data_IF_769823067258
#
_entry.id   IF_769823067258
#
_cell.length_a   1.000
_cell.length_b   1.000
_cell.length_c   1.000
_cell.angle_alpha   90.00
_cell.angle_beta   90.00
_cell.angle_gamma   90.00
#
_symmetry.space_group_name_H-M   'P 1'
#
loop_
_entity.id
_entity.type
_entity.pdbx_description
1 polymer ?
#
# COMPACT_ATOMS: atom_id res chain seq x y z
N UNK A 1 5.54 -17.70 -5.87
CA UNK A 1 6.15 -17.14 -4.85
C UNK A 1 5.19 -15.50 -4.78
N UNK A 2 5.36 -15.27 -2.89
CA UNK A 2 4.73 -14.44 -2.90
C UNK A 2 5.05 -13.05 -2.05
N UNK A 3 5.48 -11.86 -2.63
CA UNK A 3 5.88 -11.10 -2.13
C UNK A 3 5.09 -9.70 -1.49
N UNK A 4 5.04 -9.11 -0.36
CA UNK A 4 4.62 -7.79 0.11
C UNK A 4 5.75 -6.83 -0.62
N UNK A 5 4.88 -5.59 -0.87
CA UNK A 5 5.95 -4.70 -1.07
C UNK A 5 5.15 -3.55 -0.61
N UNK A 6 6.21 -2.78 0.17
CA UNK A 6 5.49 -1.57 1.04
C UNK A 6 6.34 -0.09 0.75
N UNK A 7 6.02 1.11 0.54
CA UNK A 7 6.16 1.86 0.24
C UNK A 7 5.67 3.68 0.88
N UNK A 8 5.85 4.29 1.51
CA UNK A 8 5.16 5.42 1.73
C UNK A 8 4.27 5.99 0.39
N UNK A 9 3.33 6.74 0.91
CA UNK A 9 2.99 7.60 -0.48
C UNK A 9 4.01 8.37 -1.36
N UNK A 10 3.80 8.43 -2.64
CA UNK A 10 5.08 9.22 -3.29
C UNK A 10 6.04 8.50 -3.37
N UNK A 11 6.89 7.35 -2.94
CA UNK A 11 7.60 6.74 -2.81
C UNK A 11 7.84 6.22 -4.57
N UNK A 12 6.77 6.06 -5.24
CA UNK A 12 7.12 5.46 -6.98
C UNK A 12 6.31 4.06 -6.64
N UNK A 13 6.21 2.86 -5.97
CA UNK A 13 6.03 2.16 -5.86
C UNK A 13 4.99 1.81 -6.78
N UNK A 14 4.04 2.39 -6.78
CA UNK A 14 2.76 1.74 -7.57
C UNK A 14 3.57 1.80 -9.42
N UNK A 15 4.21 2.85 -9.51
CA UNK A 15 4.80 3.06 -11.01
C UNK A 15 5.65 1.75 -11.36
N UNK A 16 5.97 1.61 -10.43
CA UNK A 16 7.53 0.83 -10.03
C UNK A 16 6.88 -0.67 -10.69
N UNK A 17 5.54 -1.08 -9.63
CA UNK A 17 5.33 -2.56 -9.68
C UNK A 17 4.47 -3.08 -11.20
N UNK A 18 3.96 -1.60 -11.33
CA UNK A 18 3.40 -1.98 -12.99
C UNK A 18 4.12 -1.91 -14.09
N UNK A 19 5.12 -1.78 -14.07
CA UNK A 19 6.66 -1.87 -14.81
C UNK A 19 7.10 -3.23 -15.11
N UNK A 20 7.45 -3.78 -13.65
CA UNK A 20 7.89 -4.98 -13.11
C UNK A 20 6.81 -5.73 -13.89
N UNK A 21 5.48 -5.84 -13.44
CA UNK A 21 4.38 -6.83 -14.19
C UNK A 21 4.35 -6.99 -15.89
N UNK A 22 4.63 -5.63 -16.32
CA UNK A 22 4.33 -5.45 -17.98
C UNK A 22 6.08 -5.99 -17.80
N UNK A 23 7.16 -6.02 -17.64
CA UNK A 23 8.76 -6.57 -17.45
C UNK A 23 8.26 -8.11 -17.66
N UNK A 24 8.03 -8.73 -16.27
CA UNK A 24 7.42 -10.27 -16.00
C UNK A 24 6.69 -11.08 -17.29
N UNK A 25 5.55 -10.29 -17.85
CA UNK A 25 4.89 -10.65 -18.97
C UNK A 25 5.73 -10.71 -19.78
N UNK A 26 6.14 -9.95 -20.00
CA UNK A 26 7.27 -10.09 -21.54
C UNK A 26 7.93 -11.44 -21.35
N UNK A 27 8.64 -11.52 -20.26
CA UNK A 27 9.48 -12.60 -19.91
C UNK A 27 8.62 -14.36 -19.86
N UNK A 28 7.32 -14.18 -20.01
CA UNK A 28 6.24 -15.22 -19.86
C UNK A 28 6.18 -15.67 -18.29
N UNK A 29 6.04 -14.85 -17.78
CA UNK A 29 5.92 -14.81 -16.37
C UNK A 29 4.70 -13.98 -15.66
N UNK A 30 4.24 -14.89 -15.58
CA UNK A 30 2.72 -14.17 -15.06
C UNK A 30 2.56 -13.80 -13.33
N UNK A 31 2.80 -13.14 -13.31
CA UNK A 31 2.19 -11.77 -11.79
C UNK A 31 0.91 -11.23 -11.49
N UNK A 32 0.37 -11.53 -10.41
CA UNK A 32 -0.99 -11.20 -10.19
C UNK A 32 -0.10 -9.65 -8.71
N UNK A 33 -0.50 -8.57 -9.22
CA UNK A 33 -0.44 -7.34 -8.22
C UNK A 33 -2.07 -6.99 -7.89
N UNK A 34 -1.68 -6.95 -6.49
CA UNK A 34 -2.88 -6.77 -5.45
C UNK A 34 -2.25 -5.25 -5.18
N UNK A 35 -3.13 -4.33 -5.39
CA UNK A 35 -3.12 -3.04 -4.89
C UNK A 35 -4.00 -3.00 -3.83
N UNK A 36 -3.73 -2.61 -2.59
CA UNK A 36 -4.51 -2.87 -1.49
C UNK A 36 -5.32 -1.52 -1.26
N UNK A 37 -4.84 -0.50 -1.66
CA UNK A 37 -5.26 0.98 -1.58
C UNK A 37 -5.91 1.02 -2.69
N UNK A 38 -6.00 0.86 -3.96
CA UNK A 38 -7.10 0.22 -4.59
C UNK A 38 -8.51 -0.18 -4.33
N UNK A 39 -8.25 -1.38 -4.37
CA UNK A 39 -8.91 -2.55 -3.49
C UNK A 39 -9.47 -2.11 -1.87
N UNK A 40 -9.33 -1.49 -1.16
CA UNK A 40 -9.81 -0.16 -0.63
C UNK A 40 -11.31 0.33 -1.43
N UNK A 41 -10.51 1.31 -2.06
CA UNK A 41 -11.58 2.15 -2.65
C UNK A 41 -12.93 1.28 -3.67
N UNK A 42 -12.34 0.19 -4.31
CA UNK A 42 -13.54 -0.69 -4.79
C UNK A 42 -14.45 -1.32 -3.10
N UNK A 43 -13.51 -1.76 -2.50
CA UNK A 43 -14.41 -2.47 -1.32
C UNK A 43 -15.85 -1.93 -0.87
N UNK A 44 -15.00 0.08 -0.69
CA UNK A 44 -16.32 1.11 -0.20
C UNK A 44 -16.92 1.15 -1.42
N UNK A 45 -16.90 1.47 -2.53
CA UNK A 45 -17.88 1.47 -3.52
C UNK A 45 -19.04 0.14 -3.59
N UNK A 46 -18.71 -1.26 -3.38
CA UNK A 46 -19.55 -2.07 -3.38
C UNK A 46 -20.07 -2.41 -1.85
N UNK A 47 -19.67 -1.32 -1.34
CA UNK A 47 -20.58 -1.53 -0.10
C UNK A 47 -21.64 -0.25 -0.28
N UNK A 48 -22.00 0.71 -1.03
CA UNK A 48 -22.62 1.56 -1.41
C UNK A 48 -21.67 2.66 -0.71
N UNK A 49 -20.54 2.95 -0.29
CA UNK A 49 -20.16 3.96 0.13
C UNK A 49 -19.10 4.47 -0.81
N UNK A 50 -19.59 5.71 -1.14
CA UNK A 50 -18.85 6.84 -2.01
C UNK A 50 -17.85 7.65 -0.85
N UNK A 51 -16.30 6.94 -1.03
CA UNK A 51 -15.52 7.95 -0.53
C UNK A 51 -14.42 8.49 -1.54
N UNK A 52 -14.68 9.76 -1.22
CA UNK A 52 -12.97 10.81 -2.17
C UNK A 52 -12.38 10.21 -1.60
N UNK A 53 -11.30 10.32 -2.70
CA UNK A 53 -10.45 9.68 -2.81
C UNK A 53 -9.34 10.36 -1.83
N UNK A 54 -9.38 11.59 -1.91
CA UNK A 54 -8.00 12.41 -0.55
C UNK A 54 -9.46 12.22 0.65
N UNK A 55 -9.89 11.17 1.06
CA UNK A 55 -10.74 11.23 2.54
C UNK A 55 -10.89 10.24 2.89
N UNK A 56 -10.21 8.53 2.57
CA UNK A 56 -10.15 7.68 2.97
C UNK A 56 -9.34 7.52 4.25
N UNK A 57 -8.33 8.46 4.05
CA UNK A 57 -8.22 7.98 5.69
C UNK A 57 -8.59 9.22 6.61
N UNK A 58 -9.78 9.26 6.48
CA UNK A 58 -10.10 10.38 7.39
C UNK A 58 -11.59 9.95 7.90
N UNK A 59 -11.68 8.36 7.55
CA UNK A 59 -12.81 7.50 8.35
C UNK A 59 -11.90 7.33 9.55
N UNK A 60 -13.49 6.58 10.38
CA UNK A 60 -13.09 6.31 11.49
C UNK A 60 -12.16 5.02 11.44
N UNK A 61 -11.16 4.68 12.37
CA UNK A 61 -10.12 3.63 12.87
C UNK A 61 -10.87 2.31 12.79
N UNK A 62 -12.50 2.24 13.15
CA UNK A 62 -13.06 0.66 12.47
C UNK A 62 -13.59 0.51 11.40
N UNK A 63 -13.72 1.75 10.55
CA UNK A 63 -14.15 1.42 8.94
C UNK A 63 -12.98 1.61 8.19
N UNK A 64 -11.81 1.75 8.69
CA UNK A 64 -10.78 1.61 8.01
C UNK A 64 -9.88 0.43 8.50
N UNK A 65 -9.71 -0.09 9.54
CA UNK A 65 -9.76 -1.56 9.65
C UNK A 65 -10.56 -2.64 9.16
N UNK A 66 -12.37 -2.10 9.19
CA UNK A 66 -12.95 -3.17 8.07
C UNK A 66 -12.88 -3.07 6.74
N UNK A 67 -12.28 -2.02 5.96
CA UNK A 67 -12.07 -2.04 4.83
C UNK A 67 -10.82 -2.54 4.55
N UNK A 68 -9.80 -2.70 5.31
CA UNK A 68 -8.38 -3.51 5.22
C UNK A 68 -8.72 -4.93 5.50
N UNK A 69 -9.64 -5.49 6.05
CA UNK A 69 -9.77 -6.56 6.60
C UNK A 69 -10.38 -7.78 5.92
N UNK A 70 -11.39 -6.54 5.00
CA UNK A 70 -12.28 -7.09 3.76
C UNK A 70 -11.24 -7.56 2.65
N UNK A 71 -10.38 -6.47 2.46
CA UNK A 71 -9.33 -6.50 1.55
C UNK A 71 -8.57 -7.84 1.49
N UNK A 72 -8.00 -7.49 2.60
CA UNK A 72 -7.19 -8.67 2.71
C UNK A 72 -7.22 -10.32 2.41
N UNK A 73 -8.62 -10.54 3.47
CA UNK A 73 -9.14 -12.26 2.96
C UNK A 73 -9.47 -11.99 2.02
N UNK A 74 -9.94 -10.87 1.11
CA UNK A 74 -10.01 -11.26 -0.56
C UNK A 74 -8.73 -11.68 -1.13
N UNK A 75 -7.62 -10.58 -0.78
CA UNK A 75 -6.37 -11.00 -1.45
C UNK A 75 -6.05 -12.83 -0.89
N UNK A 76 -5.78 -13.12 -0.21
CA UNK A 76 -6.05 -14.59 0.58
C UNK A 76 -6.41 -15.22 0.06
N UNK A 77 -8.29 -15.43 -0.63
CA UNK A 77 -8.68 -16.03 -0.88
C UNK A 77 -8.56 -16.25 -2.33
N UNK A 78 -8.14 -14.90 -3.00
CA UNK A 78 -7.38 -14.74 -4.77
C UNK A 78 -5.90 -15.56 -5.19
N UNK A 79 -5.41 -14.95 -3.84
CA UNK A 79 -3.89 -15.40 -4.30
C UNK A 79 -3.59 -16.68 -4.24
N UNK A 80 -4.31 -18.01 -3.52
CA UNK A 80 -4.39 -19.43 -4.18
C UNK A 80 -4.62 -19.56 -5.79
N UNK A 81 -5.16 -18.88 -6.53
CA UNK A 81 -5.25 -18.75 -7.93
C UNK A 81 -4.41 -18.26 -9.14
N UNK A 82 -3.27 -18.08 -8.40
CA UNK A 82 -1.53 -17.67 -8.74
C UNK A 82 -0.62 -18.16 -8.24
N UNK A 83 0.20 -18.62 -9.29
CA UNK A 83 1.52 -18.95 -8.61
C UNK A 83 2.26 -17.78 -8.57
N UNK A 84 2.63 -16.81 -8.99
CA UNK A 84 3.24 -15.03 -8.65
C UNK A 84 2.68 -13.98 -8.23
N UNK A 85 2.54 -13.75 -7.12
CA UNK A 85 1.64 -12.37 -6.47
C UNK A 85 2.85 -11.41 -5.73
N UNK A 86 2.03 -10.41 -5.99
CA UNK A 86 2.88 -9.35 -5.66
C UNK A 86 1.80 -8.05 -4.95
N UNK A 87 1.67 -8.09 -3.31
CA UNK A 87 1.08 -7.41 -2.51
C UNK A 87 1.23 -5.31 -2.53
N UNK A 88 0.96 -5.12 -3.03
CA UNK A 88 1.28 -3.32 -3.07
C UNK A 88 0.63 -2.89 -2.07
N UNK A 89 1.27 -2.40 -1.02
CA UNK A 89 0.37 -1.42 0.07
C UNK A 89 1.53 -0.55 1.12
N UNK A 90 0.94 0.29 1.97
CA UNK A 90 2.19 0.66 3.12
C UNK A 90 2.34 -0.16 4.36
N UNK A 91 3.28 0.02 5.16
CA UNK A 91 3.47 -0.45 6.22
C UNK A 91 2.63 0.13 7.19
N UNK A 92 2.76 1.67 7.21
CA UNK A 92 2.10 2.93 7.99
C UNK A 92 1.70 3.63 7.31
N UNK A 93 1.04 4.37 8.09
CA UNK A 93 0.19 6.10 7.73
C UNK A 93 0.74 7.07 8.72
N UNK A 94 1.37 8.38 8.08
CA UNK A 94 1.46 9.10 9.21
C UNK A 94 0.57 10.33 8.13
N UNK A 95 -0.52 10.69 9.40
CA UNK A 95 -2.06 11.39 8.57
C UNK A 95 -2.55 12.27 10.02
N UNK A 96 -2.61 13.70 9.37
CA UNK A 96 -2.86 14.54 10.68
C UNK A 96 -2.24 14.59 11.73
N UNK A 97 -0.73 14.11 11.52
CA UNK A 97 0.72 14.12 13.32
C UNK A 97 -0.10 12.56 13.65
N UNK A 98 -1.01 11.74 13.27
CA UNK A 98 -1.16 10.60 13.94
C UNK A 98 -0.15 9.09 13.18
N UNK A 99 0.29 8.56 13.50
CA UNK A 99 0.82 7.34 13.14
C UNK A 99 0.46 6.35 13.44
N UNK A 100 0.07 5.29 12.29
CA UNK A 100 -0.79 4.19 12.36
C UNK A 100 -0.31 3.25 11.67
N UNK A 101 -0.43 1.81 12.05
CA UNK A 101 -0.65 0.50 11.39
C UNK A 101 -1.27 0.83 9.63
N UNK A 102 -0.73 0.02 8.99
CA UNK A 102 -2.06 0.11 7.51
C UNK A 102 -2.29 -1.12 7.46
N UNK A 103 -2.01 -2.52 7.99
CA UNK A 103 -2.83 -3.75 8.30
C UNK A 103 -2.68 -4.02 9.38
N UNK A 104 -3.08 -5.50 9.89
CA UNK A 104 -3.07 -6.59 10.86
C UNK A 104 -1.82 -7.04 10.02
N UNK A 105 -0.68 -7.68 11.24
CA UNK A 105 -0.18 -8.77 11.01
C UNK A 105 -0.51 -9.98 10.42
N UNK A 106 -1.40 -10.37 11.41
CA UNK A 106 -2.48 -11.60 11.11
C UNK A 106 -2.50 -11.70 9.85
N UNK A 107 -3.01 -11.14 8.98
CA UNK A 107 -3.02 -11.51 7.37
C UNK A 107 -1.61 -11.35 6.74
N UNK A 108 -0.42 -11.02 7.43
CA UNK A 108 0.75 -11.63 6.51
C UNK A 108 1.54 -13.16 7.48
N UNK A 109 0.58 -13.34 8.49
CA UNK A 109 0.82 -14.86 8.84
C UNK A 109 0.40 -15.98 7.89
N UNK A 110 -0.91 -15.54 7.36
CA UNK A 110 -1.85 -16.28 6.81
C UNK A 110 -1.04 -16.36 5.16
N UNK A 111 -0.54 -14.71 5.01
CA UNK A 111 -0.35 -15.06 3.17
C UNK A 111 1.19 -15.73 3.21
N UNK A 112 1.53 -16.11 4.22
CA UNK A 112 2.97 -16.48 4.50
C UNK A 112 3.90 -15.77 3.31
N UNK A 113 4.41 -14.47 2.92
CA UNK A 113 5.25 -13.95 1.97
C UNK A 113 6.79 -14.78 2.05
N UNK A 114 6.69 -14.67 0.61
CA UNK A 114 8.58 -15.50 0.68
C UNK A 114 9.30 -14.13 1.05
N UNK A 115 8.79 -13.42 0.74
CA UNK A 115 10.05 -12.00 0.95
C UNK A 115 9.08 -10.44 0.96
N UNK A 116 9.71 -9.37 1.85
CA UNK A 116 9.12 -8.73 2.07
C UNK A 116 10.40 -7.24 1.23
N UNK A 117 9.79 -5.93 0.35
CA UNK A 117 10.36 -5.42 -0.49
C UNK A 117 9.88 -3.95 0.10
N UNK A 118 10.97 -2.79 0.42
CA UNK A 118 9.90 -1.53 0.87
C UNK A 118 10.88 -0.68 -0.31
N UNK A 119 10.38 -0.13 -1.41
CA UNK A 119 10.31 0.64 -2.41
C UNK A 119 10.76 2.18 -1.86
N UNK A 120 11.48 2.75 -1.88
CA UNK A 120 12.10 3.77 -1.48
C UNK A 120 12.33 5.26 -2.07
N UNK A 121 12.50 6.33 -2.44
CA UNK A 121 13.01 7.16 -3.05
C UNK A 121 13.85 8.43 -2.26
N UNK A 122 14.13 8.98 -2.71
CA UNK A 122 14.91 10.49 -2.03
C UNK A 122 13.49 11.45 -1.38
N UNK A 123 14.03 11.95 -0.65
CA UNK A 123 13.26 12.80 0.16
C UNK A 123 12.27 14.00 -0.67
N UNK A 124 13.22 14.37 -1.27
CA UNK A 124 12.98 15.56 -2.14
C UNK A 124 11.87 15.18 -3.70
N UNK A 125 12.29 14.17 -4.96
CA UNK A 125 11.39 13.65 -5.26
C UNK A 125 10.06 13.22 -4.59
N UNK A 126 9.53 12.45 -3.93
CA UNK A 126 8.75 12.49 -2.95
C UNK A 126 8.31 13.37 -2.46
N UNK A 127 8.18 14.61 -2.30
CA UNK A 127 7.74 15.72 -1.31
C UNK A 127 7.08 16.44 -2.86
N UNK A 128 7.72 16.33 -3.85
CA UNK A 128 7.24 16.82 -5.18
C UNK A 128 5.72 16.01 -5.59
N UNK A 129 6.23 14.58 -5.72
CA UNK A 129 4.89 13.77 -6.10
C UNK A 129 3.55 13.87 -5.27
N UNK A 130 3.84 14.35 -3.69
CA UNK A 130 3.15 14.39 -3.15
C UNK A 130 2.22 15.74 -2.83
N UNK A 131 3.39 16.84 -3.23
CA UNK A 131 2.54 18.04 -3.68
C UNK A 131 1.89 18.17 -4.73
N UNK A 132 2.32 17.22 -5.79
CA UNK A 132 1.22 17.04 -6.66
C UNK A 132 -0.44 16.36 -6.58
N UNK A 133 -0.41 15.61 -5.45
CA UNK A 133 -1.06 15.05 -5.32
C UNK A 133 -2.95 15.87 -4.37
N UNK A 134 -4.06 15.64 -4.62
CA UNK A 134 -4.78 16.84 -3.92
C UNK A 134 -4.97 15.77 -2.18
N UNK A 135 -4.53 14.96 -2.43
CA UNK A 135 -4.49 13.99 -0.84
C UNK A 135 -3.48 14.77 -0.33
N UNK A 136 -2.44 14.73 -0.48
CA UNK A 136 -1.27 14.92 0.34
C UNK A 136 -0.67 16.71 0.15
N UNK A 137 -1.04 17.14 -0.93
CA UNK A 137 -0.58 18.81 -0.90
C UNK A 137 -0.60 18.97 0.32
N UNK A 138 0.25 19.96 0.72
CA UNK A 138 0.47 20.63 1.56
C UNK A 138 0.27 19.85 3.12
N UNK A 139 0.81 18.97 3.40
CA UNK A 139 0.36 18.20 4.24
C UNK A 139 1.30 17.81 5.36
N UNK A 140 2.65 17.82 4.48
CA UNK A 140 3.83 16.81 5.34
C UNK A 140 4.80 17.84 4.79
N UNK A 141 5.85 17.99 5.67
CA UNK A 141 6.92 18.65 5.55
C UNK A 141 8.38 17.78 5.46
N UNK A 142 9.18 18.13 4.98
CA UNK A 142 10.40 17.13 4.40
C UNK A 142 10.50 16.45 6.03
N UNK A 143 10.74 16.96 7.04
CA UNK A 143 11.46 16.32 7.95
C UNK A 143 10.15 14.74 8.44
N UNK A 144 8.80 15.19 8.34
CA UNK A 144 7.98 14.15 8.24
C UNK A 144 7.86 12.89 7.22
N UNK A 145 8.16 13.39 5.95
CA UNK A 145 8.62 12.60 4.80
C UNK A 145 10.11 11.31 5.58
N UNK A 146 10.71 11.84 5.96
CA UNK A 146 11.87 11.20 6.42
C UNK A 146 11.49 10.31 6.96
N UNK A 147 11.07 10.99 8.20
CA UNK A 147 10.43 9.69 9.70
C UNK A 147 9.34 9.09 9.00
N UNK A 148 8.79 8.95 8.42
CA UNK A 148 7.41 8.05 8.06
C UNK A 148 8.31 7.11 6.91
N UNK A 149 9.23 7.44 6.03
CA UNK A 149 10.16 6.19 5.22
C UNK A 149 10.71 5.46 5.91
N UNK A 150 11.51 5.54 7.17
CA UNK A 150 12.44 5.43 8.45
C UNK A 150 11.10 4.28 8.90
N UNK A 151 10.02 5.03 9.59
CA UNK A 151 8.86 4.03 9.78
C UNK A 151 8.85 2.68 9.06
N UNK A 152 8.39 3.33 7.75
CA UNK A 152 8.00 1.93 6.94
C UNK A 152 9.28 1.53 6.41
N UNK A 153 10.22 1.65 6.32
CA UNK A 153 10.91 0.86 6.40
C UNK A 153 11.59 -0.34 7.42
N UNK A 154 11.55 -0.05 8.55
CA UNK A 154 11.49 -0.40 9.72
C UNK A 154 10.40 -1.53 10.11
N UNK A 155 9.46 -1.16 9.65
CA UNK A 155 8.06 -2.06 9.95
C UNK A 155 8.08 -2.74 8.87
N UNK A 156 8.42 -2.63 7.74
CA UNK A 156 8.62 -4.37 6.49
C UNK A 156 9.86 -5.19 7.32
N UNK A 157 10.56 -4.75 8.06
CA UNK A 157 11.73 -5.97 7.79
C UNK A 157 11.17 -6.88 9.41
N UNK A 158 9.94 -7.20 9.46
CA UNK A 158 9.62 -8.38 10.44
C UNK A 158 9.06 -9.45 10.06
#
# INVERSE_FOLDING_TARGET
>A
MRIVVTGISGSGREVHLKRFVEFAEAKNTKVKLFSVGSMMFEAARKLGVEIKEDKILDLSPSSLNFLRATVFEQIIREAENYENIVISTHASFRWKKHVFQAFDFHYLNELSPDAFITISDSALPIKIRLESSKQWRGRLTLKEILVWRDEETLLTKS
#
